data_IF_806864164555
#
_entry.id   IF_806864164555
#
_cell.length_a   1.000
_cell.length_b   1.000
_cell.length_c   1.000
_cell.angle_alpha   90.00
_cell.angle_beta   90.00
_cell.angle_gamma   90.00
#
_symmetry.space_group_name_H-M   'P 1'
#
loop_
_entity.id
_entity.type
_entity.pdbx_description
1 polymer ?
#
# COMPACT_ATOMS: atom_id res chain seq x y z
N UNK A 1 17.29 34.83 28.07
CA UNK A 1 17.30 34.98 26.51
C UNK A 1 15.97 34.27 26.20
N UNK A 2 14.85 34.56 25.71
CA UNK A 2 13.48 34.26 25.46
C UNK A 2 13.81 33.83 23.99
N UNK A 3 12.96 32.62 23.58
CA UNK A 3 13.49 32.43 21.84
C UNK A 3 11.96 33.42 21.23
N UNK A 4 12.76 33.42 19.98
CA UNK A 4 12.31 34.03 19.12
C UNK A 4 10.91 33.40 18.39
N UNK A 5 9.99 33.74 18.17
CA UNK A 5 8.69 32.63 17.89
C UNK A 5 8.79 33.27 16.22
N UNK A 6 9.14 32.18 15.56
CA UNK A 6 9.17 31.88 13.94
C UNK A 6 7.42 31.73 13.53
N UNK A 7 6.99 32.97 12.88
CA UNK A 7 5.62 32.47 12.74
C UNK A 7 5.93 31.59 11.30
N UNK A 8 4.80 30.67 11.02
CA UNK A 8 4.65 29.97 10.26
C UNK A 8 4.78 30.54 8.99
N UNK A 9 4.93 30.07 7.85
CA UNK A 9 5.30 30.64 6.60
C UNK A 9 3.80 30.62 5.87
N UNK A 10 3.29 31.71 5.35
CA UNK A 10 2.01 31.85 4.52
C UNK A 10 2.06 30.67 3.36
N UNK A 11 0.89 29.94 2.81
CA UNK A 11 1.02 28.95 2.17
C UNK A 11 1.07 29.98 0.80
N UNK A 12 1.83 29.22 -0.18
CA UNK A 12 2.51 29.87 -1.74
C UNK A 12 1.32 29.85 -2.98
N UNK A 13 0.35 29.53 -2.69
CA UNK A 13 -0.93 29.65 -3.46
C UNK A 13 -1.09 31.25 -3.97
N UNK A 14 -1.29 32.29 -3.19
CA UNK A 14 -1.70 33.69 -3.60
C UNK A 14 -0.53 33.69 -4.78
N UNK A 15 0.86 33.55 -4.93
CA UNK A 15 1.43 34.52 -5.85
C UNK A 15 1.46 33.85 -7.33
N UNK A 16 1.23 32.50 -7.09
CA UNK A 16 1.06 31.24 -8.83
C UNK A 16 -0.20 32.07 -9.52
N UNK A 17 -1.40 32.24 -8.50
CA UNK A 17 -2.54 33.09 -9.58
C UNK A 17 -2.90 34.13 -9.94
N UNK A 18 -1.92 35.39 -9.60
CA UNK A 18 -1.83 36.70 -10.16
C UNK A 18 -0.76 36.30 -11.62
N UNK A 19 0.33 36.20 -10.98
CA UNK A 19 0.89 35.81 -12.37
C UNK A 19 0.71 35.47 -13.52
N UNK A 20 -0.08 34.15 -13.63
CA UNK A 20 -1.01 33.58 -14.78
C UNK A 20 -2.11 34.59 -15.32
N UNK A 21 -2.49 35.48 -14.81
CA UNK A 21 -3.91 36.73 -15.03
C UNK A 21 -3.23 37.88 -15.58
N UNK A 22 -1.98 37.86 -15.86
CA UNK A 22 -1.14 38.83 -16.78
C UNK A 22 -0.60 39.00 -17.82
N UNK A 23 -0.89 38.16 -18.52
CA UNK A 23 -0.02 37.24 -19.74
C UNK A 23 -1.37 37.51 -21.12
N UNK A 24 -1.97 38.00 -20.65
CA UNK A 24 -2.97 38.55 -22.16
C UNK A 24 -3.18 39.48 -22.57
N UNK A 25 -2.35 40.92 -22.24
CA UNK A 25 -2.55 42.51 -22.72
C UNK A 25 -1.29 42.51 -22.87
N UNK A 26 -0.73 42.57 -24.83
CA UNK A 26 0.15 42.32 -25.04
C UNK A 26 0.24 44.43 -25.22
N UNK A 27 0.82 45.04 -23.91
CA UNK A 27 1.16 46.20 -24.19
C UNK A 27 2.64 45.97 -23.06
N UNK A 28 3.83 46.62 -22.87
CA UNK A 28 4.69 47.47 -23.03
C UNK A 28 4.93 47.33 -21.65
N UNK A 29 6.16 46.98 -21.59
CA UNK A 29 7.58 47.49 -19.91
C UNK A 29 6.98 48.08 -19.10
N UNK A 30 5.80 47.27 -18.02
CA UNK A 30 5.80 47.74 -16.90
C UNK A 30 6.37 47.08 -15.72
N UNK A 31 6.74 47.65 -14.46
CA UNK A 31 7.20 46.91 -13.50
C UNK A 31 6.25 46.14 -12.91
N UNK A 32 6.06 44.85 -12.23
CA UNK A 32 5.63 44.19 -11.97
C UNK A 32 4.69 44.31 -10.26
N UNK A 33 5.05 45.47 -10.27
CA UNK A 33 5.19 45.80 -8.74
C UNK A 33 4.20 47.61 -8.91
N UNK A 34 3.36 47.57 -7.81
CA UNK A 34 3.22 49.54 -7.58
C UNK A 34 4.37 50.15 -6.86
N UNK A 35 4.89 51.08 -7.25
CA UNK A 35 5.66 52.01 -6.50
C UNK A 35 5.10 52.62 -5.45
N UNK A 36 5.51 51.67 -4.16
CA UNK A 36 5.13 52.02 -2.38
C UNK A 36 5.50 51.11 -1.74
N UNK A 37 5.88 49.81 -2.19
CA UNK A 37 6.25 48.38 -1.19
C UNK A 37 7.26 47.81 -1.15
N UNK A 38 8.52 48.57 -1.76
CA UNK A 38 10.27 48.00 -1.78
C UNK A 38 10.56 48.23 -0.52
N UNK A 39 10.07 48.42 0.59
CA UNK A 39 10.66 48.62 1.76
C UNK A 39 10.48 46.76 2.47
N UNK A 40 9.68 46.03 2.18
CA UNK A 40 9.60 44.55 2.59
C UNK A 40 9.70 43.41 1.28
N UNK A 41 10.03 44.20 0.08
CA UNK A 41 10.71 42.91 -0.22
C UNK A 41 12.37 42.23 -0.32
N UNK A 42 12.43 41.07 -0.18
CA UNK A 42 13.82 40.42 -0.21
C UNK A 42 14.05 39.34 -1.26
N UNK A 43 15.27 39.88 -1.69
CA UNK A 43 15.38 39.38 -3.41
C UNK A 43 16.03 37.78 -2.81
N UNK A 44 15.41 36.83 -3.04
CA UNK A 44 15.91 35.72 -2.91
C UNK A 44 16.10 34.88 -4.74
N UNK A 45 17.45 34.48 -4.55
CA UNK A 45 17.69 34.14 -5.47
C UNK A 45 17.02 32.66 -6.25
N UNK A 46 16.66 32.27 -6.96
CA UNK A 46 15.60 31.33 -7.39
C UNK A 46 16.23 29.78 -7.32
N UNK A 47 17.48 29.55 -7.68
CA UNK A 47 18.00 28.50 -7.10
C UNK A 47 17.68 28.27 -5.67
N UNK A 48 18.22 29.14 -4.89
CA UNK A 48 18.54 29.03 -3.58
C UNK A 48 17.03 28.76 -3.03
N UNK A 49 15.90 29.07 -2.90
CA UNK A 49 14.75 28.81 -2.94
C UNK A 49 14.08 27.35 -3.49
N UNK A 50 14.59 27.11 -4.63
CA UNK A 50 14.01 25.82 -5.22
C UNK A 50 14.93 25.06 -4.71
N UNK A 51 15.73 24.74 -4.25
CA UNK A 51 16.74 23.69 -3.57
C UNK A 51 16.45 23.94 -1.77
N UNK A 52 16.18 24.71 -1.34
CA UNK A 52 15.20 24.95 -0.09
C UNK A 52 13.90 23.92 -0.22
N UNK A 53 12.98 24.93 -1.06
CA UNK A 53 11.79 24.05 -0.74
C UNK A 53 11.52 22.06 -1.32
N UNK A 54 12.45 22.11 -2.16
CA UNK A 54 12.72 20.89 -2.80
C UNK A 54 13.24 19.89 -1.53
N UNK A 55 14.15 20.41 -0.74
CA UNK A 55 14.59 19.83 0.20
C UNK A 55 13.24 19.33 1.54
N UNK A 56 12.73 20.72 1.74
CA UNK A 56 11.60 20.27 2.81
C UNK A 56 10.40 19.19 2.25
N UNK A 57 9.85 19.60 1.23
CA UNK A 57 9.22 18.74 0.18
C UNK A 57 9.69 17.17 0.84
N UNK A 58 11.59 16.70 -0.33
CA UNK A 58 11.60 15.89 -0.07
C UNK A 58 11.78 14.97 1.81
N UNK A 59 11.90 15.92 2.62
CA UNK A 59 11.93 15.35 4.04
C UNK A 59 10.73 15.47 4.30
N UNK A 60 9.88 15.74 3.64
CA UNK A 60 8.49 16.02 4.07
C UNK A 60 7.85 14.32 3.62
N UNK A 61 8.07 13.92 2.61
CA UNK A 61 8.03 12.57 2.36
C UNK A 61 8.12 11.56 2.39
N UNK A 62 10.17 11.78 2.79
CA UNK A 62 10.53 10.56 3.72
C UNK A 62 10.24 10.37 4.88
N UNK A 63 9.77 11.53 5.96
CA UNK A 63 9.54 11.12 7.43
C UNK A 63 7.84 11.18 7.45
N UNK A 64 7.45 12.02 6.77
CA UNK A 64 5.86 12.23 6.89
C UNK A 64 5.19 11.55 6.03
N UNK A 65 4.84 10.98 5.12
CA UNK A 65 4.26 10.50 4.21
C UNK A 65 4.60 8.39 3.55
N UNK A 66 5.67 9.14 2.98
CA UNK A 66 6.18 7.37 2.28
C UNK A 66 6.55 6.20 3.26
N UNK A 67 7.25 6.44 3.71
CA UNK A 67 7.97 5.16 4.73
C UNK A 67 7.27 5.10 6.25
N UNK A 68 7.15 3.44 6.36
CA UNK A 68 6.64 3.21 7.54
C UNK A 68 8.16 3.34 8.38
N UNK A 69 7.47 3.26 9.63
CA UNK A 69 8.30 3.55 11.26
C UNK A 69 8.55 2.12 11.42
N UNK A 70 9.80 1.48 11.48
CA UNK A 70 9.71 0.47 11.83
C UNK A 70 9.26 -0.16 13.25
N UNK A 71 9.10 0.98 14.43
CA UNK A 71 8.31 -0.03 15.32
C UNK A 71 7.54 -1.01 15.17
N UNK A 72 6.22 -0.03 14.53
CA UNK A 72 4.92 -0.37 14.03
C UNK A 72 4.54 -0.70 12.69
N UNK A 73 5.21 -1.02 12.19
CA UNK A 73 5.05 -0.75 10.72
C UNK A 73 4.08 0.08 10.11
N UNK A 74 4.08 1.01 10.60
CA UNK A 74 2.59 2.42 9.71
C UNK A 74 3.02 3.63 9.36
N UNK A 75 2.51 4.03 8.07
CA UNK A 75 2.97 5.06 7.81
C UNK A 75 2.38 6.13 8.43
N UNK A 76 2.42 7.32 8.52
CA UNK A 76 1.34 8.48 9.40
C UNK A 76 -0.13 8.17 8.81
N UNK A 77 -0.76 7.93 8.01
CA UNK A 77 -2.22 8.32 7.48
C UNK A 77 -2.78 6.79 7.99
N UNK A 78 -1.94 5.99 7.88
CA UNK A 78 -2.44 4.42 8.34
C UNK A 78 -2.57 4.41 10.63
N UNK A 79 -1.66 4.90 10.81
CA UNK A 79 -1.19 5.44 12.62
C UNK A 79 -2.83 6.25 12.86
N UNK A 80 -2.43 7.36 12.02
CA UNK A 80 -3.77 8.27 12.39
C UNK A 80 -5.19 7.59 12.20
N UNK A 81 -5.52 6.94 11.02
CA UNK A 81 -6.84 5.98 10.80
C UNK A 81 -6.88 5.25 11.84
N UNK A 82 -5.92 4.38 12.53
CA UNK A 82 -6.23 2.94 13.38
C UNK A 82 -6.41 3.98 15.08
N UNK A 83 -5.84 5.12 14.98
CA UNK A 83 -5.91 5.76 16.26
C UNK A 83 -6.85 6.50 16.31
N UNK A 84 -7.80 7.21 15.48
CA UNK A 84 -9.13 7.73 15.30
C UNK A 84 -10.41 6.52 15.43
N UNK A 85 -10.14 5.51 14.65
CA UNK A 85 -10.70 4.67 15.16
C UNK A 85 -10.91 4.19 16.61
N UNK A 86 -9.55 4.01 17.13
CA UNK A 86 -9.70 3.99 18.63
C UNK A 86 -10.29 4.43 19.41
N UNK A 87 -9.94 5.97 19.13
CA UNK A 87 -10.60 6.90 19.62
C UNK A 87 -12.46 7.28 19.71
N UNK A 88 -12.93 6.60 18.72
CA UNK A 88 -14.11 6.49 18.25
C UNK A 88 -14.93 5.34 18.85
N UNK A 89 -14.19 4.62 19.49
CA UNK A 89 -14.59 3.37 20.19
C UNK A 89 -14.73 2.40 19.04
N UNK A 90 -14.32 2.15 18.20
CA UNK A 90 -14.47 1.59 17.00
C UNK A 90 -14.17 0.25 16.86
N UNK A 91 -13.80 -0.91 18.08
CA UNK A 91 -13.23 -2.27 18.58
C UNK A 91 -13.57 -3.66 17.70
N UNK A 92 -13.12 -3.99 17.50
CA UNK A 92 -13.86 -5.25 16.85
C UNK A 92 -14.98 -6.27 17.01
N UNK A 93 -15.20 -6.01 18.51
CA UNK A 93 -16.60 -6.40 19.32
C UNK A 93 -17.46 -4.87 19.19
N UNK A 94 -17.27 -4.38 18.38
CA UNK A 94 -18.81 -3.10 18.48
C UNK A 94 -18.96 -3.16 17.04
N UNK A 95 -20.15 -2.19 16.72
CA UNK A 95 -20.56 -2.20 15.61
C UNK A 95 -19.90 -1.19 14.46
N UNK A 96 -19.90 -1.66 13.45
CA UNK A 96 -19.13 -0.75 12.45
C UNK A 96 -19.79 0.78 11.91
N UNK A 97 -19.32 1.62 11.48
CA UNK A 97 -19.88 2.93 11.14
C UNK A 97 -19.43 3.50 9.96
N UNK A 98 -20.29 3.93 9.22
CA UNK A 98 -19.70 4.52 7.66
C UNK A 98 -18.05 5.30 8.06
N UNK A 99 -17.94 4.88 6.48
CA UNK A 99 -16.13 5.09 6.89
C UNK A 99 -16.55 7.03 6.09
N UNK A 100 -17.05 7.23 5.76
CA UNK A 100 -17.49 8.96 5.58
C UNK A 100 -17.37 9.78 7.32
N UNK A 101 -17.82 9.08 7.87
CA UNK A 101 -17.36 9.80 9.75
C UNK A 101 -15.74 9.41 10.16
N UNK A 102 -15.47 8.37 9.77
CA UNK A 102 -14.53 7.76 10.09
C UNK A 102 -13.33 8.89 9.35
N UNK A 103 -13.60 8.56 8.13
CA UNK A 103 -12.32 9.48 7.52
C UNK A 103 -12.59 11.23 7.88
N UNK A 104 -13.91 11.78 7.83
CA UNK A 104 -14.37 13.06 8.59
C UNK A 104 -13.14 13.16 10.14
N UNK A 105 -13.38 12.56 10.93
CA UNK A 105 -13.15 12.56 12.48
C UNK A 105 -10.87 12.92 12.07
N UNK A 106 -10.91 11.77 11.25
CA UNK A 106 -9.35 11.42 11.14
C UNK A 106 -8.68 13.01 10.29
N UNK A 107 -9.54 13.41 9.37
CA UNK A 107 -9.15 14.56 8.77
C UNK A 107 -8.99 15.86 9.90
N UNK A 108 -10.18 15.93 10.59
CA UNK A 108 -10.60 16.75 11.10
C UNK A 108 -9.57 17.31 12.63
N UNK A 109 -9.41 15.84 12.80
CA UNK A 109 -8.00 15.89 14.30
C UNK A 109 -6.56 15.25 13.93
N UNK A 110 -6.76 15.02 12.74
CA UNK A 110 -4.94 14.36 12.69
C UNK A 110 -4.24 14.69 11.22
N UNK A 111 -5.32 14.37 10.14
CA UNK A 111 -4.43 14.46 9.49
C UNK A 111 -5.08 15.68 7.67
N UNK A 112 -4.59 16.80 7.53
CA UNK A 112 -4.93 17.82 7.07
C UNK A 112 -4.49 18.08 5.84
N UNK A 113 -4.77 16.56 4.64
CA UNK A 113 -4.96 16.59 3.32
C UNK A 113 -6.20 16.00 3.19
N UNK A 114 -6.51 15.31 1.71
CA UNK A 114 -7.94 15.64 1.18
C UNK A 114 -8.25 14.15 1.48
N UNK A 115 -9.77 13.84 1.69
CA UNK A 115 -10.65 12.89 2.07
C UNK A 115 -10.28 11.79 1.50
N UNK A 116 -10.13 11.51 0.22
CA UNK A 116 -9.66 10.35 -1.25
C UNK A 116 -8.06 9.43 -0.61
N UNK A 117 -7.14 10.24 -0.41
CA UNK A 117 -6.19 9.47 0.55
C UNK A 117 -6.33 8.41 1.25
N UNK A 118 -6.97 9.35 2.37
CA UNK A 118 -7.67 9.26 4.05
C UNK A 118 -8.49 7.77 3.64
N UNK A 119 -9.46 7.69 2.44
CA UNK A 119 -10.56 6.52 2.31
C UNK A 119 -9.48 5.73 1.81
N UNK A 120 -8.84 5.65 0.77
CA UNK A 120 -7.89 4.96 -0.58
C UNK A 120 -6.98 3.99 0.90
N UNK A 121 -6.60 4.61 2.19
CA UNK A 121 -5.88 3.98 3.12
C UNK A 121 -6.37 3.06 3.77
N UNK A 122 -7.79 3.39 4.21
CA UNK A 122 -8.67 2.89 4.97
C UNK A 122 -9.21 1.41 4.34
N UNK A 123 -9.21 1.57 3.03
CA UNK A 123 -9.56 0.55 1.95
C UNK A 123 -8.76 -0.30 1.82
N UNK A 124 -7.56 0.27 1.82
CA UNK A 124 -6.47 -0.97 1.60
C UNK A 124 -6.16 -2.01 2.74
N UNK A 125 -6.49 -1.85 3.84
CA UNK A 125 -5.85 -2.00 5.32
C UNK A 125 -7.54 -2.99 5.87
N UNK A 126 -8.16 -2.94 4.63
CA UNK A 126 -9.25 -3.92 4.89
C UNK A 126 -9.81 -4.84 3.93
N UNK A 127 -9.00 -4.63 2.80
CA UNK A 127 -8.54 -5.49 1.50
C UNK A 127 -7.69 -7.25 1.73
N UNK A 128 -8.20 -7.80 1.90
CA UNK A 128 -7.29 -9.43 2.29
C UNK A 128 -7.02 -9.47 1.19
N UNK A 129 -6.98 -9.08 -0.11
CA UNK A 129 -6.03 -9.48 -1.43
C UNK A 129 -4.73 -8.12 -1.33
N UNK A 130 -4.90 -7.26 -0.75
CA UNK A 130 -3.80 -5.84 -0.36
C UNK A 130 -2.91 -6.37 0.60
N UNK A 131 -3.50 -6.84 2.04
CA UNK A 131 -2.58 -6.52 3.75
C UNK A 131 -2.94 -8.52 3.79
N UNK A 132 -1.86 -9.35 3.97
CA UNK A 132 -1.82 -10.32 4.67
C UNK A 132 -3.12 -10.57 6.06
N UNK A 133 -2.47 -9.35 6.66
CA UNK A 133 -3.36 -9.48 7.96
C UNK A 133 -4.31 -8.30 7.89
N UNK A 134 -5.34 -8.13 7.35
CA UNK A 134 -6.29 -7.10 7.30
C UNK A 134 -6.40 -6.28 8.73
N UNK A 135 -6.24 -4.95 8.97
CA UNK A 135 -6.16 -4.36 9.89
C UNK A 135 -7.66 -3.45 10.65
N UNK A 136 -8.40 -3.32 9.00
CA UNK A 136 -9.84 -3.02 9.28
C UNK A 136 -10.81 -4.17 8.96
N UNK A 137 -12.15 -4.42 9.64
CA UNK A 137 -12.99 -4.92 9.22
C UNK A 137 -14.06 -4.46 8.65
N UNK A 138 -14.07 -4.20 6.89
CA UNK A 138 -15.05 -3.97 6.00
C UNK A 138 -16.44 -3.96 6.03
N UNK A 139 -17.16 -3.52 5.77
CA UNK A 139 -18.49 -4.22 5.40
C UNK A 139 -19.04 -2.91 4.23
N UNK A 140 -19.65 -3.90 3.21
CA UNK A 140 -19.66 -3.61 2.38
C UNK A 140 -18.80 -3.59 0.60
N UNK A 141 -18.88 -2.77 0.05
CA UNK A 141 -17.80 -2.86 -1.49
C UNK A 141 -16.37 -2.41 -0.92
N UNK A 142 -15.53 -3.22 -0.75
CA UNK A 142 -14.49 -2.53 -0.38
C UNK A 142 -13.42 -2.67 -1.83
N UNK A 143 -14.39 -2.96 -3.27
CA UNK A 143 -13.26 -3.56 -4.25
C UNK A 143 -12.97 -4.73 -4.17
N UNK A 144 -12.55 -5.44 -5.46
CA UNK A 144 -11.93 -6.63 -5.79
C UNK A 144 -10.30 -6.75 -6.59
N UNK A 145 -10.05 -8.34 -6.78
CA UNK A 145 -9.11 -8.26 -6.97
C UNK A 145 -8.90 -7.71 -8.94
N UNK A 146 -10.70 -8.18 -9.34
CA UNK A 146 -10.50 -7.36 -11.00
C UNK A 146 -10.18 -5.81 -11.22
N UNK A 147 -10.13 -5.53 -9.79
CA UNK A 147 -9.50 -4.29 -9.73
C UNK A 147 -10.63 -2.96 -9.97
N UNK A 148 -12.13 -3.68 -9.73
CA UNK A 148 -13.31 -2.45 -9.31
C UNK A 148 -13.22 -1.72 -8.02
N UNK A 149 -13.01 -0.48 -8.28
CA UNK A 149 -13.26 0.54 -7.33
C UNK A 149 -14.30 0.33 -5.70
N UNK A 150 -13.65 0.76 -4.73
CA UNK A 150 -14.74 0.24 -3.66
C UNK A 150 -15.79 1.29 -3.90
N UNK A 151 -17.32 1.35 -3.39
CA UNK A 151 -18.21 1.92 -3.10
C UNK A 151 -17.96 3.24 -2.37
N UNK A 152 -18.45 4.03 -2.79
CA UNK A 152 -18.05 5.44 -2.25
C UNK A 152 -18.47 5.42 -0.18
N UNK A 153 -17.50 6.59 0.29
CA UNK A 153 -17.40 5.86 1.86
C UNK A 153 -18.65 6.58 2.40
N UNK A 154 -19.34 6.90 1.59
CA UNK A 154 -21.30 6.87 2.00
C UNK A 154 -21.82 5.62 2.42
N UNK A 155 -21.16 5.07 1.90
CA UNK A 155 -22.22 3.33 1.73
C UNK A 155 -21.54 2.24 2.47
N UNK A 156 -20.13 1.96 2.60
CA UNK A 156 -19.27 1.56 3.27
C UNK A 156 -19.23 1.96 4.37
N UNK A 157 -18.74 0.71 5.34
CA UNK A 157 -18.63 1.15 6.74
C UNK A 157 -17.26 0.09 7.18
N UNK A 158 -16.51 0.63 8.41
CA UNK A 158 -15.84 -0.27 8.95
C UNK A 158 -15.47 0.05 10.66
N UNK A 159 -14.68 -0.81 10.89
CA UNK A 159 -14.11 -1.27 12.36
C UNK A 159 -12.67 -1.53 12.34
N UNK A 160 -11.80 -1.39 13.73
CA UNK A 160 -10.89 -2.42 13.89
C UNK A 160 -11.14 -3.41 13.62
N UNK A 161 -10.26 -4.05 13.00
CA UNK A 161 -9.99 -5.78 12.90
C UNK A 161 -9.23 -5.91 14.89
N UNK A 162 -9.80 -7.48 14.98
CA UNK A 162 -8.92 -8.01 16.44
C UNK A 162 -7.31 -7.93 16.22
N UNK A 163 -6.78 -8.12 15.24
CA UNK A 163 -5.07 -7.68 14.68
C UNK A 163 -4.72 -5.96 15.02
N UNK A 164 -5.45 -5.25 14.72
CA UNK A 164 -5.51 -3.99 15.07
C UNK A 164 -5.64 -3.64 15.99
N UNK A 165 -6.37 -4.28 17.20
CA UNK A 165 -6.56 -4.14 18.52
C UNK A 165 -5.22 -4.17 19.15
N UNK A 166 -4.52 -5.16 18.90
CA UNK A 166 -3.26 -5.43 19.54
C UNK A 166 -2.35 -4.23 19.01
N UNK A 167 -2.33 -3.82 18.23
CA UNK A 167 -1.11 -2.65 17.85
C UNK A 167 -1.31 -1.62 18.64
N UNK A 168 -3.03 -1.67 19.40
CA UNK A 168 -3.27 -0.29 19.92
C UNK A 168 -3.30 -0.77 21.62
N UNK A 169 -2.76 -1.63 21.67
CA UNK A 169 -3.35 -2.41 23.30
C UNK A 169 -2.45 -1.89 24.01
N UNK A 170 -2.75 -1.41 25.19
CA UNK A 170 -1.56 -0.24 26.28
C UNK A 170 -1.52 0.96 25.93
N UNK A 171 -2.48 1.73 24.81
CA UNK A 171 -2.18 2.98 24.13
C UNK A 171 -1.96 3.84 25.10
N UNK A 172 -3.32 3.78 25.81
CA UNK A 172 -3.37 4.52 27.53
C UNK A 172 -2.63 4.37 28.68
N UNK A 173 -1.60 3.51 28.22
CA UNK A 173 -1.05 3.16 29.67
C UNK A 173 0.39 3.88 29.75
N UNK A 174 0.30 5.42 29.08
CA UNK A 174 2.02 5.93 29.02
C UNK A 174 2.89 4.76 28.66
N UNK A 175 2.96 4.27 27.10
CA UNK A 175 4.04 3.39 26.41
C UNK A 175 4.20 4.00 25.55
N UNK A 176 3.95 4.99 24.95
CA UNK A 176 4.32 5.45 23.70
C UNK A 176 4.26 7.13 23.90
N UNK A 177 5.26 7.91 23.06
CA UNK A 177 5.26 8.82 22.89
C UNK A 177 4.28 9.86 22.63
N UNK A 178 3.55 10.68 22.80
CA UNK A 178 2.23 11.42 21.92
C UNK A 178 3.27 13.08 21.67
N UNK A 179 2.62 13.61 20.60
CA UNK A 179 3.26 14.76 19.73
C UNK A 179 1.40 15.34 19.57
N UNK A 180 1.39 17.17 19.75
CA UNK A 180 0.67 18.00 18.94
C UNK A 180 0.19 17.18 17.42
N UNK A 181 -1.45 17.29 17.25
CA UNK A 181 -1.30 17.40 15.70
C UNK A 181 -0.91 18.79 15.10
N UNK A 182 -1.75 18.77 14.03
CA UNK A 182 -1.05 20.05 12.98
C UNK A 182 -1.36 21.65 13.44
N UNK A 183 -2.38 21.43 14.46
CA UNK A 183 -3.13 22.65 14.93
C UNK A 183 -3.02 22.64 16.57
N UNK A 184 -2.21 22.09 16.66
CA UNK A 184 -1.77 22.24 18.24
C UNK A 184 -3.32 21.83 19.05
N UNK A 185 -4.31 21.52 18.54
CA UNK A 185 -6.09 21.04 19.17
C UNK A 185 -5.46 19.91 19.85
N UNK A 186 -5.10 18.66 19.39
CA UNK A 186 -4.79 18.10 19.69
C UNK A 186 -3.85 16.87 20.13
N UNK A 187 -4.03 15.92 20.45
CA UNK A 187 -2.39 14.76 20.44
C UNK A 187 -2.85 13.52 19.45
N UNK A 188 -1.45 13.25 18.69
CA UNK A 188 -1.74 11.55 18.08
C UNK A 188 -0.15 10.95 18.60
N UNK A 189 -0.32 9.66 18.81
CA UNK A 189 0.69 8.94 19.04
C UNK A 189 1.97 9.24 17.91
N UNK A 190 3.56 9.29 18.00
CA UNK A 190 4.56 9.18 17.72
C UNK A 190 4.45 7.96 16.84
N UNK A 191 4.10 6.71 17.48
CA UNK A 191 4.44 5.55 17.27
C UNK A 191 2.88 4.62 18.06
N UNK A 192 2.47 3.60 17.57
CA UNK A 192 1.79 2.51 18.19
C UNK A 192 2.56 1.79 19.23
N UNK A 193 1.92 0.85 20.30
CA UNK A 193 2.58 -0.35 21.64
C UNK A 193 2.86 -1.11 20.62
N UNK A 194 2.09 -1.79 19.65
CA UNK A 194 2.47 -2.96 18.70
C UNK A 194 2.58 -4.23 19.52
N UNK A 195 2.10 -4.87 20.03
CA UNK A 195 2.16 -6.00 20.16
C UNK A 195 2.62 -7.46 19.34
N UNK A 196 2.08 -7.01 17.91
CA UNK A 196 2.69 -7.93 16.79
C UNK A 196 3.72 -7.63 16.45
N UNK A 197 4.26 -7.81 15.28
CA UNK A 197 5.81 -7.11 14.58
C UNK A 197 5.03 -7.08 12.85
N UNK A 198 4.14 -5.86 13.02
CA UNK A 198 3.20 -5.65 11.54
C UNK A 198 3.87 -5.30 10.65
N UNK A 199 5.30 -4.59 10.79
CA UNK A 199 6.06 -4.42 9.44
C UNK A 199 6.38 -5.63 8.75
N UNK A 200 6.86 -6.46 9.43
CA UNK A 200 7.22 -7.82 8.81
C UNK A 200 6.02 -9.03 8.17
N UNK A 201 4.86 -8.70 9.48
CA UNK A 201 3.78 -9.67 8.96
C UNK A 201 2.70 -8.99 7.51
N UNK A 202 2.84 -7.72 7.21
CA UNK A 202 2.30 -6.98 5.99
C UNK A 202 2.90 -6.57 5.55
N UNK A 203 4.26 -6.35 5.70
CA UNK A 203 5.03 -5.60 4.82
C UNK A 203 5.06 -3.96 4.86
N UNK A 204 5.80 -3.45 4.05
CA UNK A 204 5.15 -2.24 3.35
C UNK A 204 5.60 -1.74 1.77
N UNK A 205 4.83 -0.83 1.25
CA UNK A 205 5.69 -0.16 -0.20
C UNK A 205 5.67 1.15 0.13
N UNK A 206 6.57 1.90 -0.51
CA UNK A 206 6.46 3.07 -0.82
C UNK A 206 7.47 3.69 -1.45
N UNK A 207 7.37 4.84 -2.19
CA UNK A 207 8.31 5.49 -3.28
C UNK A 207 8.47 7.12 -2.53
N UNK A 208 9.70 7.53 -1.44
CA UNK A 208 10.28 8.80 -1.56
C UNK A 208 10.83 9.46 -2.40
N UNK A 209 11.40 10.54 -2.20
CA UNK A 209 12.10 11.14 -3.00
C UNK A 209 13.54 10.93 -2.64
N UNK A 210 14.18 10.06 -3.70
CA UNK A 210 15.08 9.76 -3.75
C UNK A 210 15.70 8.36 -3.11
N UNK A 211 14.47 7.51 -2.75
CA UNK A 211 14.74 6.16 -2.26
C UNK A 211 12.63 6.09 -2.11
N UNK A 212 13.17 4.39 -1.93
CA UNK A 212 11.98 3.32 -2.14
C UNK A 212 12.20 2.70 -0.73
N UNK A 213 10.85 2.01 -0.52
CA UNK A 213 10.69 0.69 0.12
C UNK A 213 9.98 -0.51 -0.14
N UNK A 214 9.87 -1.53 -0.27
CA UNK A 214 9.23 -2.81 -0.62
C UNK A 214 9.69 -4.02 0.25
N UNK A 215 8.86 -3.90 1.39
CA UNK A 215 8.68 -5.16 2.21
C UNK A 215 7.68 -6.07 1.71
N UNK A 216 8.00 -6.96 1.35
CA UNK A 216 6.98 -8.35 1.42
C UNK A 216 6.28 -8.91 2.51
N UNK A 217 5.20 -9.03 2.38
CA UNK A 217 4.50 -9.99 4.16
C UNK A 217 5.13 -11.22 4.47
N UNK A 218 4.94 -11.50 5.53
CA UNK A 218 5.49 -12.64 6.05
C UNK A 218 4.21 -13.57 6.54
N UNK A 219 4.67 -14.86 6.97
CA UNK A 219 3.99 -15.61 7.88
C UNK A 219 4.02 -15.33 9.44
N UNK A 220 2.95 -14.97 10.17
CA UNK A 220 3.24 -14.08 11.46
C UNK A 220 3.84 -15.61 11.94
N UNK A 221 2.80 -17.08 11.87
CA UNK A 221 3.50 -17.89 12.96
C UNK A 221 5.43 -18.37 12.67
N UNK A 222 5.63 -18.07 11.70
CA UNK A 222 7.22 -18.19 11.20
C UNK A 222 7.98 -16.54 11.89
N UNK A 223 7.49 -15.61 11.73
CA UNK A 223 7.69 -14.39 12.53
C UNK A 223 7.96 -14.56 13.51
N UNK A 224 6.94 -14.93 14.64
CA UNK A 224 6.84 -15.44 16.08
C UNK A 224 8.07 -16.12 16.45
N UNK A 225 8.01 -17.47 15.90
CA UNK A 225 8.84 -18.36 16.05
C UNK A 225 10.57 -17.90 15.72
N UNK A 226 10.59 -17.01 14.79
CA UNK A 226 12.12 -16.18 14.70
C UNK A 226 12.60 -15.84 15.59
N UNK A 227 11.38 -14.79 16.43
CA UNK A 227 11.07 -13.91 17.31
C UNK A 227 11.60 -14.31 18.49
N UNK A 228 11.22 -15.51 19.02
CA UNK A 228 11.31 -16.51 20.09
C UNK A 228 12.64 -16.90 20.36
N UNK A 229 13.23 -17.55 18.79
CA UNK A 229 14.48 -17.95 18.78
C UNK A 229 15.79 -17.22 19.44
N UNK A 230 15.29 -15.74 18.50
CA UNK A 230 15.94 -14.72 18.86
C UNK A 230 16.33 -14.17 20.28
N UNK A 231 15.07 -13.95 21.21
CA UNK A 231 14.53 -13.93 22.70
C UNK A 231 15.67 -14.67 23.43
N UNK A 232 15.35 -15.83 23.18
CA UNK A 232 16.30 -17.38 23.70
C UNK A 232 17.90 -16.68 23.52
N UNK A 233 18.23 -16.82 22.54
CA UNK A 233 19.39 -16.66 21.28
C UNK A 233 19.86 -15.36 20.99
N UNK A 234 20.20 -14.06 21.78
CA UNK A 234 20.33 -13.07 20.64
C UNK A 234 21.16 -13.39 19.30
N UNK A 235 21.88 -14.42 19.64
CA UNK A 235 22.92 -14.64 18.77
C UNK A 235 22.86 -15.49 17.65
N UNK A 236 21.78 -16.08 17.50
CA UNK A 236 21.37 -16.33 16.22
C UNK A 236 21.36 -16.26 15.44
N UNK A 237 22.37 -17.41 14.36
CA UNK A 237 22.64 -16.66 13.38
C UNK A 237 21.40 -16.84 11.92
N UNK A 238 21.56 -15.89 11.12
CA UNK A 238 20.90 -15.48 10.16
C UNK A 238 20.47 -16.80 9.27
N UNK A 239 21.40 -17.62 9.20
CA UNK A 239 20.92 -18.91 8.74
C UNK A 239 19.70 -19.41 9.18
N UNK A 240 19.71 -19.30 10.30
CA UNK A 240 18.92 -20.11 11.37
C UNK A 240 17.02 -19.32 10.92
N UNK A 241 17.58 -18.40 11.29
CA UNK A 241 16.67 -17.22 10.91
C UNK A 241 15.44 -17.42 9.81
N UNK A 242 16.24 -17.78 8.85
CA UNK A 242 15.90 -18.13 7.32
C UNK A 242 15.79 -19.29 7.16
N UNK A 243 15.66 -20.78 7.98
CA UNK A 243 15.12 -21.61 7.72
C UNK A 243 13.88 -21.37 9.27
N UNK A 244 13.67 -20.48 9.47
CA UNK A 244 12.32 -20.40 10.43
C UNK A 244 11.41 -19.37 9.90
N UNK A 245 11.91 -18.60 8.90
CA UNK A 245 11.20 -17.54 7.77
C UNK A 245 11.86 -18.05 6.35
N UNK A 246 11.20 -19.11 6.06
CA UNK A 246 11.47 -19.51 4.45
C UNK A 246 11.10 -18.45 3.18
N UNK A 247 10.68 -17.57 3.70
CA UNK A 247 10.23 -16.26 2.60
C UNK A 247 9.11 -15.93 2.97
N UNK A 248 8.48 -14.85 1.97
CA UNK A 248 7.09 -13.75 2.09
C UNK A 248 5.94 -14.82 1.87
N UNK A 249 4.97 -14.43 2.32
CA UNK A 249 3.93 -14.89 2.34
C UNK A 249 2.50 -14.07 2.12
N UNK A 250 2.66 -14.13 1.02
CA UNK A 250 1.63 -13.21 -0.01
C UNK A 250 0.03 -13.65 0.38
N UNK A 251 -0.86 -12.59 0.37
CA UNK A 251 -2.45 -12.57 0.66
C UNK A 251 -3.43 -13.43 -0.39
N UNK A 252 -2.58 -13.20 -2.14
CA UNK A 252 -2.86 -13.94 -3.39
C UNK A 252 -2.74 -15.13 -3.40
N UNK A 253 -1.86 -15.91 -2.66
CA UNK A 253 -0.60 -16.86 -2.58
C UNK A 253 -0.11 -16.73 -3.79
N UNK A 254 0.07 -18.54 -4.53
CA UNK A 254 1.38 -18.44 -5.40
C UNK A 254 2.05 -18.72 -5.53
N UNK A 255 3.21 -19.05 -6.06
CA UNK A 255 4.66 -19.89 -5.92
C UNK A 255 5.80 -19.01 -6.31
N UNK A 256 6.96 -18.82 -5.16
CA UNK A 256 7.82 -18.30 -5.48
C UNK A 256 9.08 -19.22 -6.16
N UNK A 257 9.39 -18.42 -7.09
CA UNK A 257 10.55 -19.02 -7.96
C UNK A 257 11.97 -19.23 -7.50
N UNK A 258 12.75 -19.70 -7.05
CA UNK A 258 13.84 -20.41 -6.59
C UNK A 258 14.33 -19.36 -4.94
N UNK A 259 15.35 -19.72 -4.93
CA UNK A 259 15.59 -19.33 -3.28
C UNK A 259 16.38 -18.70 -2.93
N UNK A 260 17.20 -17.97 -4.24
CA UNK A 260 18.13 -17.10 -4.10
C UNK A 260 17.92 -15.65 -4.17
N UNK A 261 16.78 -15.42 -4.24
CA UNK A 261 16.43 -13.72 -4.36
C UNK A 261 15.53 -13.78 -2.75
N UNK A 262 15.49 -14.77 -2.03
CA UNK A 262 14.54 -14.40 -0.66
C UNK A 262 16.06 -14.37 0.00
N UNK A 263 17.72 -15.43 -0.34
CA UNK A 263 18.64 -15.33 0.29
C UNK A 263 19.11 -14.04 0.55
N UNK A 264 19.51 -13.64 -0.46
CA UNK A 264 19.53 -12.44 -1.42
C UNK A 264 18.80 -10.65 -0.19
N UNK A 265 17.80 -11.14 -0.66
CA UNK A 265 17.14 -9.61 0.01
C UNK A 265 17.58 -9.91 1.99
N UNK A 266 17.49 -11.12 2.30
CA UNK A 266 17.14 -11.14 3.60
C UNK A 266 19.13 -10.59 4.79
N UNK A 267 20.24 -11.05 3.34
CA UNK A 267 21.42 -10.94 3.96
C UNK A 267 21.95 -9.77 2.79
N UNK A 268 21.22 -9.25 2.23
CA UNK A 268 21.81 -7.77 1.44
C UNK A 268 20.87 -6.78 1.70
N UNK A 269 19.46 -7.05 2.12
CA UNK A 269 18.20 -5.66 2.08
C UNK A 269 18.08 -5.63 1.12
N UNK A 270 18.02 -6.53 -0.10
CA UNK A 270 17.84 -6.46 -1.67
C UNK A 270 18.07 -7.56 -2.20
N UNK A 271 16.70 -7.98 -2.87
CA UNK A 271 16.93 -9.05 -3.77
C UNK A 271 15.22 -9.76 -5.18
N UNK A 272 15.37 -10.02 -5.77
CA UNK A 272 14.29 -10.19 -6.94
C UNK A 272 13.93 -11.22 -6.73
N UNK A 273 12.61 -11.23 -6.27
CA UNK A 273 11.49 -12.57 -6.27
C UNK A 273 10.61 -12.59 -7.39
N UNK A 274 10.88 -14.07 -8.26
CA UNK A 274 9.85 -14.63 -9.02
C UNK A 274 8.77 -14.76 -8.76
N UNK A 275 7.40 -14.35 -8.93
CA UNK A 275 6.20 -15.32 -7.87
C UNK A 275 5.22 -15.75 -9.56
N UNK A 276 4.95 -16.99 -9.43
CA UNK A 276 4.55 -17.45 -10.40
C UNK A 276 2.52 -18.00 -9.93
N UNK A 277 1.74 -17.31 -10.72
CA UNK A 277 0.44 -18.36 -10.86
C UNK A 277 0.48 -19.63 -10.38
N UNK A 278 -0.69 -20.27 -9.19
CA UNK A 278 -0.94 -21.46 -8.90
C UNK A 278 -2.00 -22.44 -10.13
N UNK A 279 -1.57 -23.20 -11.03
CA UNK A 279 -2.28 -23.77 -11.98
C UNK A 279 -2.23 -25.07 -11.90
N UNK A 280 -3.13 -25.78 -12.76
CA UNK A 280 -3.77 -27.22 -12.62
C UNK A 280 -4.26 -27.57 -13.87
N UNK A 281 -4.05 -28.76 -14.05
CA UNK A 281 -4.34 -28.71 -15.91
C UNK A 281 -5.53 -30.00 -15.34
N UNK A 282 -6.65 -29.81 -15.91
CA UNK A 282 -7.75 -30.57 -15.39
C UNK A 282 -8.19 -31.39 -17.26
N UNK A 283 -9.22 -32.19 -17.01
CA UNK A 283 -9.78 -31.85 -18.29
C UNK A 283 -11.09 -31.81 -18.15
N UNK A 284 -11.19 -31.26 -19.53
CA UNK A 284 -12.72 -30.42 -19.59
C UNK A 284 -13.70 -30.91 -21.01
N UNK A 285 -15.19 -31.23 -20.37
CA UNK A 285 -16.16 -31.17 -21.41
C UNK A 285 -16.21 -33.02 -21.74
N UNK A 286 -16.52 -33.01 -22.63
CA UNK A 286 -17.06 -34.37 -23.29
C UNK A 286 -15.75 -34.70 -24.47
N UNK A 287 -14.69 -35.75 -23.83
CA UNK A 287 -13.71 -35.85 -24.59
C UNK A 287 -12.26 -35.59 -24.15
N UNK A 288 -11.13 -35.90 -24.92
CA UNK A 288 -9.65 -35.24 -24.08
C UNK A 288 -10.16 -34.12 -24.36
N UNK A 289 -10.59 -33.34 -24.31
CA UNK A 289 -9.83 -31.96 -24.31
C UNK A 289 -9.70 -31.52 -22.72
N UNK A 290 -8.37 -31.00 -22.73
CA UNK A 290 -7.83 -30.23 -21.32
C UNK A 290 -8.49 -28.59 -21.06
N UNK A 291 -8.22 -27.93 -20.25
CA UNK A 291 -7.95 -26.67 -19.78
C UNK A 291 -7.08 -26.58 -18.60
N UNK A 292 -6.60 -25.34 -18.47
CA UNK A 292 -5.67 -24.93 -17.51
C UNK A 292 -6.18 -24.02 -16.33
N UNK A 293 -6.61 -24.54 -15.42
CA UNK A 293 -7.26 -23.72 -13.98
C UNK A 293 -6.13 -22.68 -13.49
N UNK A 294 -6.36 -21.57 -13.33
CA UNK A 294 -5.64 -21.21 -12.31
C UNK A 294 -6.47 -20.55 -10.91
N UNK A 295 -5.62 -20.73 -9.32
CA UNK A 295 -6.64 -20.37 -8.53
C UNK A 295 -5.92 -19.50 -7.71
N UNK A 296 -4.68 -19.44 -7.94
CA UNK A 296 -4.29 -17.99 -7.55
C UNK A 296 -3.09 -17.62 -7.99
N UNK A 297 -3.25 -15.76 -8.43
CA UNK A 297 -2.13 -15.32 -8.74
C UNK A 297 -1.33 -14.43 -8.37
N UNK A 298 -0.42 -14.29 -9.02
CA UNK A 298 0.92 -13.05 -8.29
C UNK A 298 0.61 -12.06 -7.61
N UNK A 299 1.18 -11.57 -6.68
CA UNK A 299 0.64 -10.30 -5.62
C UNK A 299 0.44 -9.23 -6.67
N UNK A 300 -0.72 -8.65 -6.66
CA UNK A 300 -0.78 -7.38 -7.13
C UNK A 300 -0.90 -7.29 -8.99
N UNK A 301 -1.15 -8.67 -9.00
CA UNK A 301 -1.80 -8.49 -10.47
C UNK A 301 -3.39 -8.93 -10.79
N UNK A 302 -4.19 -7.60 -11.14
CA UNK A 302 -5.02 -7.36 -11.79
C UNK A 302 -5.39 -8.76 -12.37
N UNK A 303 -7.19 -9.62 -11.99
CA UNK A 303 -7.14 -10.68 -12.57
C UNK A 303 -7.98 -10.36 -14.01
N UNK A 304 -8.78 -9.48 -13.80
CA UNK A 304 -9.52 -8.94 -15.29
C UNK A 304 -8.25 -8.36 -16.23
N UNK A 305 -7.51 -7.43 -16.09
CA UNK A 305 -6.34 -6.97 -17.30
C UNK A 305 -5.74 -7.99 -17.66
N UNK A 306 -5.36 -9.52 -16.44
CA UNK A 306 -4.54 -10.64 -16.87
C UNK A 306 -5.14 -11.58 -17.68
N UNK A 307 -6.61 -11.40 -17.56
CA UNK A 307 -7.59 -12.14 -18.89
C UNK A 307 -7.92 -11.25 -20.44
N UNK A 308 -7.94 -9.88 -20.32
CA UNK A 308 -8.07 -8.96 -21.37
C UNK A 308 -6.30 -9.35 -22.05
N UNK A 309 -5.20 -9.23 -21.29
CA UNK A 309 -3.89 -9.77 -22.17
C UNK A 309 -4.03 -11.00 -22.73
N UNK A 310 -4.45 -11.75 -22.04
CA UNK A 310 -4.57 -13.15 -22.74
C UNK A 310 -5.33 -13.16 -23.98
N UNK A 311 -6.32 -12.79 -23.78
CA UNK A 311 -7.23 -12.53 -24.99
C UNK A 311 -6.56 -11.73 -26.09
N UNK A 312 -6.36 -10.52 -25.68
CA UNK A 312 -5.24 -9.86 -26.96
C UNK A 312 -3.84 -10.82 -27.42
N UNK A 313 -2.83 -11.51 -26.80
CA UNK A 313 -2.13 -12.04 -27.03
C UNK A 313 -2.54 -13.80 -28.36
N UNK A 314 -3.51 -13.96 -28.00
CA UNK A 314 -4.91 -15.10 -28.85
C UNK A 314 -4.96 -14.63 -29.94
N UNK A 315 -5.35 -13.06 -29.91
CA UNK A 315 -6.14 -12.39 -31.05
C UNK A 315 -4.74 -12.13 -32.10
N UNK A 316 -3.47 -11.78 -31.72
CA UNK A 316 -2.82 -11.34 -32.13
C UNK A 316 -2.02 -12.55 -32.79
N UNK A 317 -2.38 -13.85 -32.49
CA UNK A 317 -1.43 -15.18 -32.42
C UNK A 317 -0.28 -15.33 -31.68
N UNK A 318 0.46 -14.61 -31.04
CA UNK A 318 1.30 -14.67 -30.21
C UNK A 318 0.91 -15.92 -29.25
N UNK A 319 -0.33 -16.23 -28.79
CA UNK A 319 -0.11 -16.74 -27.64
C UNK A 319 -1.29 -17.93 -28.41
N UNK A 320 -1.05 -19.43 -28.90
CA UNK A 320 -1.42 -20.02 -29.69
C UNK A 320 -1.87 -21.60 -28.39
N UNK A 321 -2.59 -22.11 -29.12
CA UNK A 321 -3.35 -23.52 -27.99
C UNK A 321 -4.53 -23.20 -27.41
N UNK A 322 -5.35 -21.67 -27.16
CA UNK A 322 -5.95 -21.75 -25.98
C UNK A 322 -7.65 -20.96 -27.23
N UNK A 323 -8.34 -22.03 -26.72
CA UNK A 323 -9.73 -22.17 -27.54
C UNK A 323 -10.58 -20.96 -27.02
N UNK A 324 -10.75 -21.03 -25.50
CA UNK A 324 -11.11 -19.85 -24.92
C UNK A 324 -10.39 -19.47 -23.58
N UNK A 325 -11.17 -18.28 -22.63
CA UNK A 325 -10.71 -17.63 -21.69
C UNK A 325 -11.86 -17.23 -20.50
N UNK A 326 -12.17 -17.69 -19.68
CA UNK A 326 -12.87 -17.24 -18.73
C UNK A 326 -13.05 -16.92 -17.26
N UNK A 327 -13.36 -15.70 -16.62
CA UNK A 327 -13.66 -16.07 -15.18
C UNK A 327 -14.66 -17.00 -14.74
N UNK A 328 -14.60 -17.91 -13.80
CA UNK A 328 -15.42 -18.69 -13.05
C UNK A 328 -15.29 -18.81 -11.37
N UNK A 329 -14.40 -17.37 -10.91
CA UNK A 329 -14.23 -16.99 -9.32
C UNK A 329 -15.72 -16.79 -9.02
N UNK A 330 -15.90 -17.20 -7.76
CA UNK A 330 -16.79 -17.10 -6.75
C UNK A 330 -16.10 -16.73 -5.54
N UNK A 331 -17.62 -17.17 -4.52
CA UNK A 331 -17.78 -17.31 -3.20
C UNK A 331 -16.56 -18.45 -2.29
N UNK A 332 -16.31 -19.60 -3.18
CA UNK A 332 -15.50 -20.34 -2.95
C UNK A 332 -14.01 -20.51 -3.27
N UNK A 333 -13.83 -19.18 -4.07
CA UNK A 333 -12.31 -18.82 -4.43
C UNK A 333 -12.00 -18.45 -6.02
N UNK A 334 -11.02 -18.15 -6.27
CA UNK A 334 -10.69 -17.55 -7.57
C UNK A 334 -10.59 -18.97 -8.66
N UNK A 335 -11.14 -18.84 -9.78
CA UNK A 335 -11.04 -20.01 -10.64
C UNK A 335 -11.20 -18.83 -12.44
N UNK A 336 -9.68 -19.20 -12.70
CA UNK A 336 -9.64 -18.56 -13.96
C UNK A 336 -9.86 -20.17 -14.87
N UNK A 337 -10.33 -19.89 -15.87
CA UNK A 337 -10.06 -21.23 -16.77
C UNK A 337 -9.88 -20.67 -18.50
N UNK A 338 -9.11 -21.57 -18.98
CA UNK A 338 -8.29 -21.24 -20.14
C UNK A 338 -8.46 -22.82 -20.53
N UNK A 339 -9.41 -22.79 -21.20
CA UNK A 339 -9.84 -23.66 -22.07
C UNK A 339 -8.65 -24.35 -23.77
N UNK A 340 -8.32 -25.23 -23.75
CA UNK A 340 -7.11 -25.89 -24.76
C UNK A 340 -8.08 -25.87 -26.17
N UNK A 341 -7.43 -25.80 -27.37
CA UNK A 341 -7.76 -26.82 -28.67
C UNK A 341 -7.32 -28.40 -28.51
N UNK A 342 -8.37 -28.91 -29.23
CA UNK A 342 -8.14 -29.55 -29.36
C UNK A 342 -6.54 -30.79 -29.83
N UNK A 343 -5.85 -31.82 -29.20
CA UNK A 343 -4.51 -31.87 -29.52
C UNK A 343 -3.25 -30.85 -29.32
N UNK A 344 -4.03 -29.81 -28.44
CA UNK A 344 -2.79 -29.32 -27.85
C UNK A 344 -1.99 -29.28 -26.66
N UNK A 345 -0.79 -29.42 -26.22
CA UNK A 345 0.20 -30.09 -25.12
C UNK A 345 -0.40 -28.90 -24.29
N UNK A 346 -1.28 -29.26 -22.85
CA UNK A 346 -1.35 -28.16 -22.00
C UNK A 346 -0.33 -27.25 -20.97
N UNK A 347 1.15 -28.37 -20.94
CA UNK A 347 2.15 -27.79 -20.32
C UNK A 347 2.90 -27.02 -20.89
N UNK A 348 2.94 -26.97 -22.29
CA UNK A 348 3.38 -26.10 -23.54
C UNK A 348 2.58 -24.82 -23.15
N UNK A 349 1.14 -24.99 -23.33
CA UNK A 349 0.68 -23.55 -23.35
C UNK A 349 0.89 -22.97 -22.03
N UNK A 350 0.66 -23.76 -20.86
CA UNK A 350 1.34 -23.17 -19.28
C UNK A 350 2.19 -22.23 -19.65
N UNK A 351 3.16 -22.98 -19.79
CA UNK A 351 4.67 -22.18 -20.03
C UNK A 351 4.64 -20.83 -20.96
N UNK A 352 4.03 -21.15 -22.00
CA UNK A 352 3.97 -19.89 -22.71
C UNK A 352 3.07 -18.46 -22.13
N UNK A 353 2.00 -19.32 -21.25
CA UNK A 353 1.51 -18.06 -20.42
C UNK A 353 2.30 -17.54 -19.21
N UNK A 354 2.88 -18.49 -18.83
CA UNK A 354 3.93 -18.20 -17.69
C UNK A 354 4.91 -17.00 -17.95
N UNK A 355 5.14 -17.02 -19.80
CA UNK A 355 6.62 -16.79 -20.09
C UNK A 355 5.79 -15.27 -20.71
N UNK A 356 4.73 -15.00 -21.21
CA UNK A 356 3.91 -14.06 -21.70
C UNK A 356 3.28 -12.71 -21.22
N UNK A 357 3.09 -13.43 -19.69
CA UNK A 357 1.82 -12.89 -19.28
C UNK A 357 2.24 -12.44 -17.72
N UNK A 358 1.43 -11.89 -17.14
CA UNK A 358 1.93 -11.49 -15.51
C UNK A 358 1.39 -12.64 -14.65
N UNK A 359 1.34 -13.76 -14.96
CA UNK A 359 1.68 -15.04 -14.27
C UNK A 359 2.35 -15.75 -13.97
N UNK A 360 3.48 -15.02 -13.92
CA UNK A 360 4.64 -15.23 -13.65
C UNK A 360 5.58 -13.61 -13.69
#
# INVERSE_FOLDING_TARGET
LQPLALNPPQPVRTIYQELFLADQDGSSGGTLFPPGDSKNLIPINIEDEMKRSYLDYAMSVIVGRALPDCRDGLKPVHRRILFGLHEMGLHFNRPTRKCAKIVGEVLGKYHPHGDTPVYDSLVRMAQAFSLRYPLIDGQGNFGSVDGDPPAAMRYTEARLSRIAGMLLEDIDEDTVDFRPNYDDSEHEPEVLPTRVPNLLINGSSGIAVGMATNMPPHNLREIINATIALIDDPHTPLAKIIELVPGPDFPTGGFLLGRQGVVDYYTRGRGSLKMRAKASIEKYGKGDREAIIVTEIPFQVNKARLLEHVAALVGEKKLEGISDARDESDRDGMRIVFELKRGEQAEVVLNNLYKQTQMQ
#
